data_IF_743241471330
#
_entry.id   IF_743241471330
#
_cell.length_a   1.000
_cell.length_b   1.000
_cell.length_c   1.000
_cell.angle_alpha   90.00
_cell.angle_beta   90.00
_cell.angle_gamma   90.00
#
_symmetry.space_group_name_H-M   'P 1'
#
loop_
_entity.id
_entity.type
_entity.pdbx_description
1 polymer ?
#
# COMPACT_ATOMS: atom_id res chain seq x y z
N UNK A 1 -15.77 -35.08 -68.35
CA UNK A 1 -15.55 -34.70 -66.86
C UNK A 1 -15.06 -33.17 -67.24
N UNK A 2 -16.56 -33.03 -66.53
CA UNK A 2 -16.18 -31.52 -66.08
C UNK A 2 -15.51 -31.39 -64.45
N UNK A 3 -14.41 -30.77 -64.78
CA UNK A 3 -13.52 -30.33 -63.68
C UNK A 3 -14.47 -29.16 -62.67
N UNK A 4 -14.56 -29.73 -61.17
CA UNK A 4 -15.54 -29.21 -60.26
C UNK A 4 -15.01 -27.97 -59.44
N UNK A 5 -14.61 -27.04 -59.75
CA UNK A 5 -14.39 -25.60 -60.14
C UNK A 5 -15.19 -24.89 -58.83
N UNK A 6 -16.20 -25.05 -58.12
CA UNK A 6 -17.01 -24.67 -57.62
C UNK A 6 -16.66 -25.27 -56.25
N UNK A 7 -16.46 -26.60 -56.06
CA UNK A 7 -15.95 -27.06 -54.75
C UNK A 7 -14.17 -26.64 -54.24
N UNK A 8 -13.54 -26.59 -54.96
CA UNK A 8 -12.26 -25.80 -54.85
C UNK A 8 -11.88 -24.25 -54.09
N UNK A 9 -13.40 -23.91 -55.11
CA UNK A 9 -13.38 -22.47 -54.48
C UNK A 9 -13.98 -22.20 -53.45
N UNK A 10 -15.08 -22.89 -52.65
CA UNK A 10 -15.86 -23.08 -51.59
C UNK A 10 -15.12 -23.42 -50.53
N UNK A 11 -14.12 -24.66 -50.67
CA UNK A 11 -12.94 -24.46 -49.54
C UNK A 11 -11.76 -23.77 -49.55
N UNK A 12 -11.22 -22.94 -50.65
CA UNK A 12 -10.49 -21.92 -50.18
C UNK A 12 -10.82 -20.82 -49.81
N UNK A 13 -11.69 -20.23 -50.22
CA UNK A 13 -12.65 -19.18 -49.48
C UNK A 13 -12.74 -19.41 -48.32
N UNK A 14 -13.36 -20.64 -47.65
CA UNK A 14 -13.52 -21.16 -46.36
C UNK A 14 -12.36 -20.54 -45.43
N UNK A 15 -11.09 -21.22 -46.12
CA UNK A 15 -9.77 -21.55 -44.79
C UNK A 15 -9.02 -20.41 -45.27
N UNK A 16 -9.06 -19.26 -46.08
CA UNK A 16 -8.86 -17.96 -45.95
C UNK A 16 -9.30 -16.98 -45.29
N UNK A 17 -10.87 -17.22 -44.82
CA UNK A 17 -11.64 -16.46 -44.34
C UNK A 17 -11.72 -17.03 -42.46
N UNK A 18 -11.93 -18.23 -42.47
CA UNK A 18 -10.72 -18.75 -41.01
C UNK A 18 -9.65 -18.56 -40.40
N UNK A 19 -8.41 -18.83 -41.52
CA UNK A 19 -7.43 -17.94 -41.06
C UNK A 19 -7.42 -16.72 -40.69
N UNK A 20 -8.02 -16.02 -41.49
CA UNK A 20 -7.96 -14.11 -41.27
C UNK A 20 -8.52 -13.69 -39.62
N UNK A 21 -10.00 -14.88 -39.79
CA UNK A 21 -10.65 -14.29 -38.52
C UNK A 21 -9.45 -15.11 -36.77
N UNK A 22 -9.03 -16.38 -37.40
CA UNK A 22 -8.16 -16.81 -36.36
C UNK A 22 -7.00 -16.22 -35.96
N UNK A 23 -6.18 -15.30 -36.69
CA UNK A 23 -5.77 -14.62 -36.66
C UNK A 23 -5.70 -13.06 -36.16
N UNK A 24 -6.72 -12.66 -36.40
CA UNK A 24 -7.39 -11.64 -35.52
C UNK A 24 -7.68 -11.87 -34.53
N UNK A 25 -8.47 -12.88 -33.59
CA UNK A 25 -8.30 -13.26 -32.29
C UNK A 25 -7.54 -13.90 -31.57
N UNK A 26 -6.43 -14.19 -32.66
CA UNK A 26 -5.10 -14.42 -31.65
C UNK A 26 -4.35 -13.60 -31.59
N UNK A 27 -4.41 -11.63 -32.06
CA UNK A 27 -3.91 -10.98 -32.05
C UNK A 27 -4.60 -10.21 -30.74
N UNK A 28 -5.71 -10.22 -31.12
CA UNK A 28 -6.41 -9.47 -30.09
C UNK A 28 -6.43 -9.91 -28.62
N UNK A 29 -6.34 -11.44 -28.51
CA UNK A 29 -6.24 -12.10 -27.65
C UNK A 29 -4.85 -11.90 -26.87
N UNK A 30 -3.66 -11.76 -27.70
CA UNK A 30 -2.10 -11.31 -27.46
C UNK A 30 -1.93 -10.95 -26.94
N UNK A 31 -3.12 -9.31 -27.44
CA UNK A 31 -2.52 -8.16 -26.89
C UNK A 31 -3.20 -8.35 -25.07
N UNK A 32 -4.19 -8.54 -25.32
CA UNK A 32 -4.96 -8.83 -24.03
C UNK A 32 -4.32 -9.20 -22.77
N UNK A 33 -3.35 -10.10 -23.08
CA UNK A 33 -2.37 -11.25 -22.17
C UNK A 33 -1.65 -10.28 -21.91
N UNK A 34 -0.82 -9.83 -22.59
CA UNK A 34 0.59 -8.69 -22.28
C UNK A 34 0.42 -7.44 -21.96
N UNK A 35 -1.04 -6.90 -22.19
CA UNK A 35 -1.62 -6.27 -20.79
C UNK A 35 -1.94 -6.18 -19.41
N UNK A 36 -2.18 -7.21 -19.61
CA UNK A 36 -2.75 -7.59 -18.40
C UNK A 36 -1.22 -8.56 -17.49
N UNK A 37 -0.17 -8.82 -18.22
CA UNK A 37 1.05 -9.54 -17.60
C UNK A 37 2.19 -8.38 -17.54
N UNK A 38 1.88 -7.28 -18.18
CA UNK A 38 2.32 -6.27 -17.66
C UNK A 38 1.65 -5.01 -16.37
N UNK A 39 0.79 -5.06 -16.32
CA UNK A 39 -0.62 -4.42 -15.08
C UNK A 39 0.35 -5.37 -14.12
N UNK A 40 0.15 -6.64 -13.70
CA UNK A 40 0.70 -6.97 -12.85
C UNK A 40 1.87 -7.52 -12.78
N UNK A 41 2.97 -7.49 -13.41
CA UNK A 41 4.35 -6.92 -13.27
C UNK A 41 4.77 -5.66 -12.68
N UNK A 42 3.75 -4.26 -13.01
CA UNK A 42 4.03 -3.32 -12.40
C UNK A 42 3.42 -3.25 -11.06
N UNK A 43 2.62 -3.95 -10.85
CA UNK A 43 1.85 -4.14 -9.73
C UNK A 43 2.84 -4.66 -8.86
N UNK A 44 3.29 -5.97 -9.00
CA UNK A 44 4.54 -6.72 -7.94
C UNK A 44 5.62 -5.74 -7.91
N UNK A 45 6.45 -5.00 -8.83
CA UNK A 45 7.49 -4.09 -8.37
C UNK A 45 6.69 -2.70 -7.55
N UNK A 46 5.86 -1.96 -7.89
CA UNK A 46 5.53 -1.29 -6.61
C UNK A 46 4.88 -1.92 -5.83
N UNK A 47 4.53 -2.80 -5.64
CA UNK A 47 4.18 -3.44 -4.15
C UNK A 47 5.48 -3.92 -3.32
N UNK A 48 6.67 -4.27 -3.81
CA UNK A 48 8.02 -5.14 -3.49
C UNK A 48 8.50 -3.45 -2.81
N UNK A 49 8.78 -2.36 -3.47
CA UNK A 49 8.73 -1.54 -3.60
C UNK A 49 8.46 -0.94 -1.94
N UNK A 50 7.47 -0.79 -1.57
CA UNK A 50 6.41 -0.39 -0.85
C UNK A 50 6.31 -1.04 0.65
N UNK A 51 6.91 -2.72 0.46
CA UNK A 51 6.88 -3.37 1.69
C UNK A 51 8.33 -3.87 1.90
N UNK A 52 9.79 -2.96 1.35
CA UNK A 52 10.61 -3.06 1.69
C UNK A 52 10.88 -1.68 2.78
N UNK A 53 10.26 -0.67 1.79
CA UNK A 53 10.09 0.65 2.88
C UNK A 53 9.71 0.52 4.25
N UNK A 54 8.34 -0.05 3.65
CA UNK A 54 7.67 -0.51 5.66
C UNK A 54 8.30 -1.41 6.68
N UNK A 55 9.31 -2.57 5.96
CA UNK A 55 10.09 -3.07 6.64
C UNK A 55 11.06 -2.38 7.53
N UNK A 56 11.72 -1.60 6.46
CA UNK A 56 12.66 -0.83 7.18
C UNK A 56 12.27 0.36 8.22
N UNK A 57 11.06 0.85 7.65
CA UNK A 57 10.70 1.75 8.77
C UNK A 57 9.98 0.97 10.52
N UNK A 58 9.54 -0.37 10.04
CA UNK A 58 9.27 -1.55 10.82
C UNK A 58 10.32 -1.53 11.82
N UNK A 59 11.90 -1.77 11.17
CA UNK A 59 13.28 -2.37 12.08
C UNK A 59 13.34 -0.56 12.78
N UNK A 60 13.12 0.47 12.40
CA UNK A 60 12.84 1.87 13.40
C UNK A 60 12.45 1.76 14.60
N UNK A 61 11.30 1.34 14.34
CA UNK A 61 10.03 1.64 15.38
C UNK A 61 10.34 0.15 16.19
N UNK A 62 11.18 -0.88 15.70
CA UNK A 62 11.80 -1.68 16.76
C UNK A 62 12.31 -1.09 17.98
N UNK A 63 13.24 -0.42 17.29
CA UNK A 63 14.51 0.14 17.90
C UNK A 63 14.48 1.44 18.84
N UNK A 64 12.91 1.77 18.63
CA UNK A 64 12.57 3.22 19.01
C UNK A 64 13.49 3.58 20.44
N UNK A 65 13.41 2.68 21.32
CA UNK A 65 13.66 2.51 22.57
C UNK A 65 15.19 3.03 22.58
N UNK A 66 16.20 2.53 21.70
CA UNK A 66 17.51 2.35 22.18
C UNK A 66 17.78 3.08 20.05
N UNK A 67 17.58 3.46 19.49
CA UNK A 67 17.89 4.21 18.11
C UNK A 67 16.99 5.72 17.94
N UNK A 68 17.20 6.97 18.82
CA UNK A 68 16.60 8.26 18.62
C UNK A 68 17.47 9.05 17.78
N UNK A 69 18.28 8.59 16.65
CA UNK A 69 18.69 9.58 15.72
C UNK A 69 17.68 10.75 14.52
N UNK A 70 17.37 11.37 14.71
CA UNK A 70 16.27 12.31 13.87
C UNK A 70 16.48 11.95 12.69
N UNK A 71 17.72 12.26 12.32
CA UNK A 71 18.31 11.72 10.98
C UNK A 71 17.91 10.66 10.38
N UNK A 72 18.03 9.86 11.06
CA UNK A 72 18.11 8.21 10.82
C UNK A 72 16.19 8.03 10.16
N UNK A 73 15.68 8.33 11.51
CA UNK A 73 14.48 8.29 11.18
C UNK A 73 13.43 8.98 9.32
N UNK A 74 14.21 10.24 9.71
CA UNK A 74 14.01 11.02 8.72
C UNK A 74 14.58 10.67 7.52
N UNK A 75 15.03 10.35 7.19
CA UNK A 75 15.46 9.85 5.99
C UNK A 75 14.86 8.19 5.79
N UNK A 76 14.59 7.77 6.65
CA UNK A 76 13.17 6.46 6.53
C UNK A 76 12.23 6.41 6.07
N UNK A 77 11.65 8.04 6.64
CA UNK A 77 10.36 8.02 6.69
C UNK A 77 9.92 9.14 5.48
N UNK A 78 11.23 9.81 4.80
CA UNK A 78 10.78 10.55 3.91
C UNK A 78 11.18 9.71 2.34
N UNK A 79 11.89 8.25 2.38
CA UNK A 79 12.01 7.46 1.40
C UNK A 79 11.13 6.87 1.40
N UNK A 80 9.94 6.25 2.60
CA UNK A 80 8.95 5.68 2.31
C UNK A 80 8.05 6.24 1.82
N UNK A 81 7.33 7.81 2.50
CA UNK A 81 6.45 8.72 1.45
C UNK A 81 7.03 9.22 0.42
N UNK A 82 7.97 9.22 -0.11
CA UNK A 82 8.33 9.21 -1.50
C UNK A 82 8.31 7.95 -2.72
N UNK A 83 8.01 7.02 -1.83
CA UNK A 83 7.52 5.85 -2.60
C UNK A 83 6.23 5.41 -2.59
N UNK A 84 4.99 5.88 -1.88
CA UNK A 84 4.01 6.36 -1.52
C UNK A 84 3.43 7.06 -2.66
N UNK A 85 3.92 8.43 -3.05
CA UNK A 85 3.66 9.40 -3.58
C UNK A 85 3.78 9.16 -5.13
N UNK A 86 5.29 8.21 -5.66
CA UNK A 86 5.11 7.62 -6.89
C UNK A 86 4.36 6.26 -6.89
N UNK A 87 4.04 5.84 -6.50
CA UNK A 87 3.31 4.52 -6.32
C UNK A 87 1.76 4.96 -6.44
N UNK A 88 1.39 6.12 -6.11
CA UNK A 88 -0.17 6.88 -6.03
C UNK A 88 -0.99 6.29 -6.95
N UNK A 89 -0.90 6.30 -8.22
CA UNK A 89 -1.88 6.07 -9.34
C UNK A 89 -2.00 4.70 -9.46
N UNK A 90 -0.74 4.23 -9.47
CA UNK A 90 -0.90 2.41 -9.38
C UNK A 90 -1.70 1.78 -8.46
N UNK A 91 -1.69 2.66 -7.12
CA UNK A 91 -2.51 1.68 -5.73
C UNK A 91 -4.06 1.53 -6.64
N UNK A 92 -4.24 0.71 -5.50
CA UNK A 92 -6.07 0.97 -5.36
C UNK A 92 -6.53 1.86 -4.92
N UNK A 93 -8.09 2.68 -4.78
CA UNK A 93 -8.42 3.45 -3.96
C UNK A 93 -8.27 3.36 -2.87
N UNK A 94 -8.80 2.24 -2.30
CA UNK A 94 -8.58 1.79 -0.99
C UNK A 94 -7.42 1.39 -0.11
N UNK A 95 -6.43 1.70 -0.93
CA UNK A 95 -4.64 1.39 -0.18
C UNK A 95 -4.69 3.11 -0.49
N UNK A 96 -4.98 4.28 -1.40
CA UNK A 96 -4.51 5.36 -1.42
C UNK A 96 -4.02 6.07 -0.29
N UNK A 97 -4.66 5.92 0.63
CA UNK A 97 -4.94 6.46 2.07
C UNK A 97 -3.51 6.20 3.37
N UNK A 98 -2.94 4.91 2.52
CA UNK A 98 -1.99 4.23 3.89
C UNK A 98 -0.70 5.29 3.73
N UNK A 99 -0.30 5.98 2.86
CA UNK A 99 0.76 7.21 3.40
C UNK A 99 0.07 7.85 4.36
N UNK A 100 -1.06 9.11 4.83
CA UNK A 100 -1.53 8.98 5.60
C UNK A 100 -1.58 8.50 6.82
N UNK A 101 -2.36 7.33 6.60
CA UNK A 101 -2.09 6.37 7.86
C UNK A 101 -1.05 5.71 8.48
N UNK A 102 0.12 5.82 7.97
CA UNK A 102 1.46 5.16 8.39
C UNK A 102 1.74 6.44 8.95
N UNK A 103 1.56 7.74 8.35
CA UNK A 103 2.71 8.89 9.02
C UNK A 103 1.73 9.12 10.62
N UNK A 104 0.55 8.98 10.44
CA UNK A 104 -0.63 8.80 12.07
C UNK A 104 0.54 7.92 12.67
N UNK A 105 0.11 6.78 12.43
CA UNK A 105 1.13 5.65 13.85
C UNK A 105 2.28 6.23 13.76
N UNK A 106 3.42 6.51 12.90
CA UNK A 106 4.36 7.14 13.11
C UNK A 106 4.58 8.22 14.12
N UNK A 107 3.50 9.20 13.76
CA UNK A 107 3.35 10.58 14.67
C UNK A 107 2.64 10.27 16.18
N UNK A 108 2.22 8.76 16.51
CA UNK A 108 1.76 8.42 17.52
C UNK A 108 2.74 8.18 18.23
N UNK A 109 3.72 7.10 17.52
CA UNK A 109 4.59 6.30 18.58
C UNK A 109 6.02 7.39 18.47
N UNK A 110 5.73 8.43 17.97
CA UNK A 110 7.37 8.94 18.00
C UNK A 110 7.49 10.68 17.90
N UNK A 111 6.15 11.32 18.25
CA UNK A 111 5.70 12.49 17.67
C UNK A 111 6.30 13.03 16.59
N UNK A 112 7.00 12.58 16.25
CA UNK A 112 7.40 12.86 14.27
C UNK A 112 6.64 13.19 13.81
N UNK A 113 5.83 14.42 13.82
CA UNK A 113 4.90 14.97 12.79
C UNK A 113 5.53 15.47 11.69
N UNK A 114 5.92 14.63 10.78
CA UNK A 114 6.77 15.71 9.75
C UNK A 114 5.44 16.20 8.51
N UNK A 115 5.25 17.63 8.70
CA UNK A 115 4.46 18.50 7.82
C UNK A 115 5.32 18.70 6.53
N UNK A 116 5.07 19.03 5.69
CA UNK A 116 5.59 19.04 4.31
C UNK A 116 6.86 20.37 4.22
N UNK A 117 7.00 20.82 5.84
CA UNK A 117 7.83 22.08 5.45
C UNK A 117 8.76 21.62 6.52
N UNK A 118 9.77 20.27 6.90
CA UNK A 118 11.05 20.67 7.22
C UNK A 118 11.79 21.64 6.89
N UNK A 119 12.43 22.07 7.31
CA UNK A 119 12.82 23.30 6.95
C UNK A 119 14.62 22.94 7.35
N UNK A 120 15.56 22.24 6.42
CA UNK A 120 17.29 21.18 6.57
C UNK A 120 17.48 22.20 6.80
N UNK A 121 17.60 22.74 8.39
CA UNK A 121 18.72 23.22 8.58
C UNK A 121 18.80 23.65 10.72
N UNK A 122 19.37 22.72 11.14
CA UNK A 122 20.25 22.90 12.11
C UNK A 122 19.22 23.26 13.49
N UNK A 123 17.65 22.72 13.82
CA UNK A 123 17.26 22.77 14.95
C UNK A 123 17.35 21.94 15.68
N UNK A 124 18.49 21.87 16.63
CA UNK A 124 18.86 21.03 17.86
C UNK A 124 17.37 21.06 18.54
N UNK A 125 16.40 21.43 18.85
CA UNK A 125 15.38 20.81 19.55
C UNK A 125 14.49 20.37 18.51
N UNK A 126 14.79 19.19 17.73
CA UNK A 126 14.06 18.33 17.08
C UNK A 126 14.37 17.19 17.53
N UNK A 127 13.15 16.57 19.37
CA UNK A 127 13.43 15.96 19.94
C UNK A 127 12.68 14.76 19.94
N UNK A 128 12.82 13.70 19.49
CA UNK A 128 11.41 12.66 19.40
C UNK A 128 11.16 12.73 20.77
N UNK A 129 9.64 12.45 20.96
CA UNK A 129 8.95 12.64 22.19
C UNK A 129 9.30 11.37 23.13
N UNK A 130 9.54 11.46 24.51
CA UNK A 130 9.69 10.22 24.78
C UNK A 130 9.41 8.68 25.02
N UNK A 131 9.89 7.91 24.45
CA UNK A 131 9.16 6.34 24.22
C UNK A 131 8.34 6.05 24.92
N UNK A 132 7.56 5.52 24.18
CA UNK A 132 5.56 5.18 24.30
C UNK A 132 5.98 3.96 23.92
N UNK A 133 5.80 2.70 24.76
CA UNK A 133 5.69 1.47 24.42
C UNK A 133 4.40 0.85 23.54
N UNK A 134 3.43 1.12 24.23
CA UNK A 134 2.01 1.16 24.05
C UNK A 134 2.05 1.57 22.32
N UNK A 135 2.38 3.41 21.84
CA UNK A 135 1.72 3.63 20.53
C UNK A 135 2.72 3.22 20.28
N UNK A 136 4.08 2.66 20.35
CA UNK A 136 5.36 2.21 19.20
C UNK A 136 5.28 0.44 18.79
N UNK A 137 4.32 -0.17 19.73
CA UNK A 137 3.61 -1.10 19.76
C UNK A 137 2.50 -1.43 18.39
N UNK A 138 1.29 -0.16 18.88
CA UNK A 138 0.37 -0.12 17.53
C UNK A 138 0.87 0.70 16.23
N UNK A 139 1.65 0.87 16.56
CA UNK A 139 2.18 1.62 14.72
C UNK A 139 3.39 0.33 14.07
N UNK A 140 3.87 -0.50 14.99
CA UNK A 140 4.75 -1.79 14.23
C UNK A 140 3.68 -2.35 13.73
N UNK A 141 2.45 -3.03 14.57
CA UNK A 141 1.63 -4.15 13.89
C UNK A 141 0.76 -2.92 12.65
N UNK A 142 0.55 -1.85 13.05
CA UNK A 142 -0.16 -1.09 11.84
C UNK A 142 0.40 -1.09 10.62
N UNK A 143 1.88 -1.18 10.87
CA UNK A 143 2.84 -1.15 9.42
C UNK A 143 2.80 -2.41 9.26
N UNK A 144 2.92 -3.25 9.71
CA UNK A 144 3.43 -4.77 9.54
C UNK A 144 1.49 -5.44 8.61
N UNK A 145 0.02 -4.88 9.42
CA UNK A 145 -0.95 -4.92 8.66
C UNK A 145 -1.01 -4.26 7.42
N UNK A 146 -0.22 -3.55 6.99
CA UNK A 146 -0.12 -2.51 5.51
C UNK A 146 0.56 -3.32 4.45
N UNK A 147 1.99 -3.38 5.17
CA UNK A 147 2.57 -4.54 4.56
C UNK A 147 1.96 -5.92 4.21
N UNK A 148 1.27 -6.59 4.45
CA UNK A 148 0.29 -7.24 4.73
C UNK A 148 -0.91 -7.58 3.65
N UNK A 149 -1.31 -6.31 3.50
CA UNK A 149 -2.37 -5.52 2.23
C UNK A 149 -1.53 -5.22 1.28
N UNK A 150 -0.50 -5.17 1.29
CA UNK A 150 -0.22 -4.73 0.16
C UNK A 150 0.88 -6.04 -0.66
N UNK A 151 0.96 -7.12 0.41
CA UNK A 151 1.34 -8.60 -0.07
C UNK A 151 0.28 -9.31 -0.82
N UNK A 152 -0.86 -9.01 0.20
CA UNK A 152 -2.39 -9.20 -0.43
C UNK A 152 -2.42 -9.17 -1.87
N UNK A 153 -2.57 -7.52 -1.77
CA UNK A 153 -2.73 -6.69 -3.59
C UNK A 153 -1.48 -7.49 -4.57
N UNK A 154 -0.63 -7.45 -4.23
CA UNK A 154 0.75 -8.05 -5.13
C UNK A 154 0.08 -9.57 -5.90
N UNK A 155 -0.15 -9.97 -4.79
CA UNK A 155 -0.01 -12.06 -5.18
C UNK A 155 -1.63 -11.82 -5.46
N UNK A 156 -2.21 -11.19 -5.61
CA UNK A 156 -4.24 -11.23 -5.84
C UNK A 156 -4.12 -11.63 -7.63
N UNK A 157 -5.36 -11.97 -8.23
CA UNK A 157 -5.17 -11.42 -9.64
C UNK A 157 -6.00 -9.77 -10.13
N UNK A 158 -6.34 -9.69 -11.16
CA UNK A 158 -6.66 -8.07 -11.26
C UNK A 158 -8.08 -7.39 -10.26
N UNK A 159 -9.30 -8.88 -10.53
CA UNK A 159 -10.34 -8.63 -9.72
C UNK A 159 -10.71 -8.42 -8.28
N UNK A 160 -9.29 -9.25 -7.76
CA UNK A 160 -9.53 -9.19 -6.41
C UNK A 160 -8.32 -7.63 -6.18
N UNK A 161 -7.50 -8.19 -6.73
CA UNK A 161 -6.57 -6.74 -6.34
C UNK A 161 -6.91 -5.37 -6.38
N UNK A 162 -8.56 -5.30 -7.08
CA UNK A 162 -9.10 -3.91 -6.69
C UNK A 162 -9.80 -3.72 -5.92
N UNK A 163 -10.19 -5.23 -5.39
CA UNK A 163 -10.63 -4.65 -3.89
C UNK A 163 -9.92 -5.04 -2.26
N UNK A 164 -8.95 -5.17 -2.42
CA UNK A 164 -7.89 -5.38 -1.32
C UNK A 164 -8.16 -4.10 -0.57
N UNK A 165 -7.93 -3.91 0.37
CA UNK A 165 -8.17 -3.06 1.37
C UNK A 165 -7.64 -3.21 3.21
N UNK A 166 -7.40 -1.89 3.29
CA UNK A 166 -6.48 -1.95 4.49
C UNK A 166 -7.13 -0.83 5.27
N UNK A 167 -7.68 -1.06 7.01
CA UNK A 167 -7.99 -0.31 7.66
C UNK A 167 -7.03 1.25 7.61
N UNK A 168 -7.82 2.66 7.61
CA UNK A 168 -7.36 3.53 8.25
C UNK A 168 -6.62 3.41 9.54
N UNK A 169 -5.77 3.86 10.23
CA UNK A 169 -5.39 3.57 11.29
C UNK A 169 -5.87 3.63 12.51
N UNK A 170 -6.70 4.93 12.28
CA UNK A 170 -7.88 5.52 13.78
C UNK A 170 -8.93 4.15 13.81
N UNK A 171 -9.33 4.18 12.41
CA UNK A 171 -10.26 2.51 12.44
C UNK A 171 -9.71 1.43 12.73
N UNK A 172 -8.70 0.84 12.26
CA UNK A 172 -8.02 -0.14 12.69
C UNK A 172 -7.52 -0.45 14.63
N UNK A 173 -7.24 0.73 14.79
CA UNK A 173 -7.17 0.94 16.34
C UNK A 173 -8.53 1.27 16.89
N UNK A 174 -9.98 1.51 16.51
CA UNK A 174 -11.28 1.25 16.60
C UNK A 174 -11.35 -0.69 16.78
N UNK A 175 -11.16 -1.03 15.63
CA UNK A 175 -11.25 -2.47 14.82
C UNK A 175 -10.82 -3.36 16.15
N UNK A 176 -9.50 -2.81 16.73
CA UNK A 176 -8.65 -3.30 17.33
C UNK A 176 -9.02 -3.61 19.19
N UNK A 177 -10.20 -2.81 19.61
CA UNK A 177 -10.74 -2.49 20.42
C UNK A 177 -9.35 -1.48 21.11
N UNK A 178 -8.23 -0.48 20.68
CA UNK A 178 -7.51 0.53 20.85
C UNK A 178 -7.32 1.41 21.31
N UNK A 179 -8.69 2.11 20.58
CA UNK A 179 -8.97 3.71 20.81
C UNK A 179 -9.27 4.01 21.99
N UNK A 180 -8.54 4.89 22.51
CA UNK A 180 -9.30 5.23 24.00
C UNK A 180 -9.78 6.75 23.75
N UNK A 181 -11.09 6.83 23.77
CA UNK A 181 -11.82 7.99 23.59
C UNK A 181 -11.84 8.53 24.91
N UNK A 182 -11.49 9.82 25.16
CA UNK A 182 -11.03 10.71 26.14
C UNK A 182 -12.03 11.11 27.13
N UNK A 183 -12.94 10.38 27.52
CA UNK A 183 -14.15 9.94 28.58
C UNK A 183 -13.90 9.51 29.59
N UNK A 184 -12.98 8.80 29.89
CA UNK A 184 -12.59 8.55 31.53
C UNK A 184 -11.49 8.64 32.18
N UNK A 185 -11.60 10.26 32.26
CA UNK A 185 -10.44 10.96 32.70
C UNK A 185 -11.22 11.72 33.60
N UNK A 186 -12.68 12.26 33.91
CA UNK A 186 -13.68 13.24 34.93
C UNK A 186 -13.87 11.91 36.00
N UNK A 187 -12.26 12.14 37.12
CA UNK A 187 -12.25 11.96 37.95
C UNK A 187 -13.71 12.28 38.79
N UNK A 188 -14.52 11.57 39.24
CA UNK A 188 -15.33 11.37 40.53
C UNK A 188 -14.64 12.57 41.36
N UNK A 189 -14.94 13.60 41.43
CA UNK A 189 -14.57 14.71 42.36
C UNK A 189 -15.52 14.54 43.25
N UNK A 190 -15.51 13.86 44.39
CA UNK A 190 -16.47 13.62 45.61
C UNK A 190 -16.39 14.71 46.10
N UNK A 191 -18.06 15.44 45.76
CA UNK A 191 -18.58 16.69 46.64
C UNK A 191 -19.09 15.84 47.88
N UNK A 192 -18.39 16.10 48.85
CA UNK A 192 -18.36 15.53 50.61
C UNK A 192 -18.99 14.34 51.23
N UNK A 193 -17.83 14.14 52.16
CA UNK A 193 -18.29 12.58 52.75
C UNK A 193 -17.15 12.28 53.99
N UNK A 194 -16.78 13.34 54.85
CA UNK A 194 -16.51 13.36 56.18
C UNK A 194 -15.35 13.90 56.38
#
# INVERSE_FOLDING_TARGET
MPFDYLGLVATLVSSTLAASVGAFFSARFGSLQRERALAAELRRDTANVLIQRLAELKGLLREAEHTRDVKVWHVSIEATYDAFDDARHRLPARLRHLKRSIRYAIGEATALSFVDYWRSGDDENDTMAPYNYRWTTYAIEYVEMAADSLRRWRDSDQRVADKVRAPDFDDWLRESGRYVTGESTTESRDPLGL
#
